data_IF_710260555465
#
_entry.id   IF_710260555465
#
_cell.length_a   1.000
_cell.length_b   1.000
_cell.length_c   1.000
_cell.angle_alpha   90.00
_cell.angle_beta   90.00
_cell.angle_gamma   90.00
#
_symmetry.space_group_name_H-M   'P 1'
#
loop_
_entity.id
_entity.type
_entity.pdbx_description
1 polymer ?
#
# COMPACT_ATOMS: atom_id res chain seq x y z
N UNK A 1 14.49 6.45 -15.25
CA UNK A 1 12.99 6.78 -15.36
C UNK A 1 11.99 5.63 -14.97
N UNK A 2 11.48 5.61 -13.87
CA UNK A 2 10.47 4.16 -13.15
C UNK A 2 9.24 5.18 -13.79
N UNK A 3 8.99 4.01 -15.13
CA UNK A 3 7.39 4.84 -15.46
C UNK A 3 6.40 4.41 -14.83
N UNK A 4 5.71 6.06 -15.28
CA UNK A 4 4.19 5.45 -14.28
C UNK A 4 3.48 4.51 -14.46
N UNK A 5 3.45 3.62 -14.94
CA UNK A 5 2.53 2.11 -15.66
C UNK A 5 3.45 1.47 -14.52
N UNK A 6 4.69 1.47 -13.50
CA UNK A 6 4.76 0.42 -13.10
C UNK A 6 4.27 0.87 -11.56
N UNK A 7 3.86 2.27 -11.40
CA UNK A 7 3.32 2.24 -9.89
C UNK A 7 2.08 2.16 -9.89
N UNK A 8 1.47 2.09 -10.83
CA UNK A 8 0.07 1.90 -11.06
C UNK A 8 -0.33 0.29 -10.95
N UNK A 9 0.82 -0.48 -11.22
CA UNK A 9 0.72 -2.01 -11.08
C UNK A 9 1.16 -2.64 -9.88
N UNK A 10 2.21 -1.94 -9.22
CA UNK A 10 2.25 -2.15 -7.67
C UNK A 10 1.47 -1.99 -6.81
N UNK A 11 0.81 -0.95 -6.86
CA UNK A 11 -0.47 -0.69 -6.32
C UNK A 11 -1.39 -1.75 -5.77
N UNK A 12 -1.96 -2.36 -7.91
CA UNK A 12 -2.99 -3.12 -7.60
C UNK A 12 -2.67 -4.77 -6.92
N UNK A 13 -1.45 -4.73 -7.53
CA UNK A 13 -0.73 -5.87 -6.48
C UNK A 13 -0.99 -6.17 -4.90
N UNK A 14 -0.43 -5.18 -4.25
CA UNK A 14 -0.47 -4.53 -2.85
C UNK A 14 -2.28 -4.66 -2.47
N UNK A 15 -3.02 -4.23 -3.26
CA UNK A 15 -4.99 -4.31 -2.76
C UNK A 15 -4.51 -5.65 -2.89
N UNK A 16 -4.64 -6.47 -3.86
CA UNK A 16 -4.71 -8.00 -4.39
C UNK A 16 -4.12 -8.67 -2.91
N UNK A 17 -2.64 -8.07 -2.43
CA UNK A 17 -2.28 -9.12 -1.46
C UNK A 17 -2.58 -8.77 -0.33
N UNK A 18 -3.26 -7.06 0.01
CA UNK A 18 -3.80 -7.08 1.58
C UNK A 18 -5.31 -7.73 1.62
N UNK A 19 -6.06 -8.04 0.47
CA UNK A 19 -7.22 -8.31 0.07
C UNK A 19 -7.32 -10.03 1.17
N UNK A 20 -6.45 -10.53 0.03
CA UNK A 20 -5.69 -11.81 0.78
C UNK A 20 -5.80 -11.97 2.13
N UNK A 21 -4.93 -11.23 2.75
CA UNK A 21 -4.33 -11.03 4.13
C UNK A 21 -5.73 -10.78 4.78
N UNK A 22 -6.22 -9.55 4.85
CA UNK A 22 -7.90 -9.01 5.39
C UNK A 22 -8.47 -10.64 5.13
N UNK A 23 -9.13 -11.17 4.36
CA UNK A 23 -9.37 -12.51 4.73
C UNK A 23 -8.68 -13.78 5.61
N UNK A 24 -7.44 -13.69 6.20
CA UNK A 24 -6.79 -14.51 6.66
C UNK A 24 -6.83 -13.56 8.29
N UNK A 25 -7.48 -11.99 8.08
CA UNK A 25 -6.48 -11.62 9.56
C UNK A 25 -7.17 -12.36 10.63
N UNK A 26 -8.14 -13.22 10.78
CA UNK A 26 -8.37 -13.53 12.12
C UNK A 26 -7.58 -15.04 12.03
N UNK A 27 -6.29 -15.17 11.69
CA UNK A 27 -5.09 -16.42 12.17
C UNK A 27 -4.43 -15.31 12.39
N UNK A 28 -4.53 -13.61 12.31
CA UNK A 28 -3.19 -13.30 13.05
C UNK A 28 -2.75 -13.27 14.28
N UNK A 29 -1.51 -13.72 15.00
CA UNK A 29 -1.28 -13.37 16.32
C UNK A 29 -1.38 -11.66 16.76
N UNK A 30 -1.19 -12.07 18.19
CA UNK A 30 -1.79 -10.21 18.64
C UNK A 30 -0.60 -9.30 18.15
N UNK A 31 0.76 -9.86 18.35
CA UNK A 31 1.74 -8.48 17.26
C UNK A 31 1.88 -8.67 16.16
N UNK A 32 1.12 -9.42 15.16
CA UNK A 32 0.81 -9.20 14.09
C UNK A 32 -0.53 -8.34 13.64
N UNK A 33 -1.51 -8.13 14.30
CA UNK A 33 -2.42 -7.42 14.24
C UNK A 33 -1.78 -6.10 14.63
N UNK A 34 -1.49 -5.42 15.92
CA UNK A 34 -0.87 -4.24 15.29
C UNK A 34 0.15 -4.64 14.04
N UNK A 35 0.63 -4.85 14.15
CA UNK A 35 1.76 -4.91 12.84
C UNK A 35 0.98 -4.18 11.24
N UNK A 36 -0.56 -5.21 11.12
CA UNK A 36 -1.48 -5.03 10.42
C UNK A 36 -1.77 -4.13 10.13
N UNK A 37 -2.52 -3.20 11.37
CA UNK A 37 -3.15 -1.86 12.02
C UNK A 37 -2.37 -0.73 11.24
N UNK A 38 -0.75 -0.94 11.83
CA UNK A 38 -0.28 0.81 11.32
C UNK A 38 0.10 0.17 9.85
N UNK A 39 0.16 -1.13 9.12
CA UNK A 39 0.08 -1.31 7.80
C UNK A 39 -1.16 -0.40 6.97
N UNK A 40 -2.18 -0.70 7.76
CA UNK A 40 -3.72 -0.09 6.64
C UNK A 40 -3.88 1.23 7.01
N UNK A 41 -3.20 1.58 8.02
CA UNK A 41 -2.94 3.15 8.24
C UNK A 41 -2.01 3.92 7.40
N UNK A 42 -1.00 3.13 7.13
CA UNK A 42 -0.64 3.62 5.44
C UNK A 42 -1.03 3.44 4.26
N UNK A 43 -2.02 2.35 3.87
CA UNK A 43 -2.81 2.57 3.06
C UNK A 43 -3.73 3.66 2.88
N UNK A 44 -4.38 3.86 4.00
CA UNK A 44 -5.30 4.91 3.98
C UNK A 44 -4.62 5.99 3.61
N UNK A 45 -3.62 6.32 3.71
CA UNK A 45 -2.99 7.38 3.50
C UNK A 45 -2.59 7.35 2.08
N UNK A 46 -1.99 6.47 1.36
CA UNK A 46 -1.44 6.35 0.10
C UNK A 46 -2.80 6.07 -0.85
N UNK A 47 -4.07 5.29 -0.79
CA UNK A 47 -5.30 5.40 -1.37
C UNK A 47 -5.78 6.71 -1.23
N UNK A 48 -5.76 8.03 -0.50
CA UNK A 48 -6.00 9.43 -0.36
C UNK A 48 -5.29 9.88 -1.23
N UNK A 49 -3.95 10.00 -1.44
CA UNK A 49 -2.73 10.25 -2.25
C UNK A 49 -2.92 9.82 -3.49
N UNK A 50 -3.53 8.35 -3.92
CA UNK A 50 -3.87 8.17 -5.23
C UNK A 50 -5.06 8.86 -5.29
N UNK A 51 -6.12 8.99 -4.93
CA UNK A 51 -7.80 9.42 -5.51
C UNK A 51 -7.32 10.97 -5.40
N UNK A 52 -6.53 11.90 -5.07
CA UNK A 52 -6.08 13.23 -4.86
C UNK A 52 -5.38 13.53 -6.21
N UNK A 53 -4.16 12.69 -6.32
CA UNK A 53 -3.26 12.34 -7.70
C UNK A 53 -4.26 11.93 -9.02
N UNK A 54 -5.36 11.22 -9.11
CA UNK A 54 -6.17 11.16 -9.77
C UNK A 54 -7.28 12.36 -10.53
N UNK A 55 -7.65 13.50 -9.48
CA UNK A 55 -8.27 14.44 -9.75
C UNK A 55 -7.44 15.59 -9.75
N UNK A 56 -6.19 15.90 -9.15
CA UNK A 56 -4.92 16.34 -9.16
C UNK A 56 -4.24 16.76 -10.60
N UNK A 57 -4.19 14.66 -10.67
CA UNK A 57 -3.43 14.33 -12.69
C UNK A 57 -3.44 15.74 -13.23
N UNK A 58 -4.37 16.67 -13.78
CA UNK A 58 -4.66 17.88 -14.56
C UNK A 58 -4.03 18.87 -13.92
N UNK A 59 -2.93 19.07 -13.46
CA UNK A 59 -1.82 19.78 -12.68
C UNK A 59 -0.83 19.78 -12.12
N UNK A 60 -0.69 18.29 -10.96
CA UNK A 60 0.28 19.01 -10.15
C UNK A 60 0.91 17.29 -9.68
N UNK A 61 1.23 16.24 -10.53
CA UNK A 61 1.67 14.81 -10.36
C UNK A 61 3.34 15.14 -9.86
N UNK A 62 4.36 15.94 -10.22
CA UNK A 62 5.73 15.93 -9.68
C UNK A 62 6.06 15.42 -8.56
N UNK A 63 4.89 15.62 -7.05
CA UNK A 63 5.15 16.00 -5.58
C UNK A 63 4.85 14.64 -5.10
N UNK A 64 4.09 14.27 -5.32
CA UNK A 64 2.94 13.46 -4.90
C UNK A 64 3.49 11.56 -4.88
N UNK A 65 4.67 11.64 -5.64
CA UNK A 65 5.10 10.52 -6.55
C UNK A 65 6.05 10.51 -5.53
N UNK A 66 7.11 10.78 -4.89
CA UNK A 66 8.27 10.27 -3.84
C UNK A 66 7.71 9.56 -2.93
N UNK A 67 6.50 10.12 -2.14
CA UNK A 67 5.75 9.90 -0.34
C UNK A 67 5.08 8.78 -0.74
N UNK A 68 4.19 8.57 -1.74
CA UNK A 68 4.07 7.07 -2.26
C UNK A 68 4.41 6.52 -3.44
N UNK A 69 6.17 6.54 -3.49
CA UNK A 69 6.69 5.62 -3.64
C UNK A 69 6.93 4.98 -2.44
N UNK A 70 7.95 5.43 -1.23
CA UNK A 70 8.24 5.13 -0.39
C UNK A 70 7.02 4.39 0.66
N UNK A 71 5.73 5.02 0.76
CA UNK A 71 4.31 3.88 1.26
C UNK A 71 4.25 2.86 0.22
N UNK A 72 4.01 2.56 -0.99
CA UNK A 72 4.40 0.98 -1.93
C UNK A 72 5.29 -0.08 -1.42
N UNK A 73 6.33 0.64 -0.85
CA UNK A 73 7.53 -0.07 -0.77
C UNK A 73 7.41 -0.81 0.28
N UNK A 74 7.41 -0.12 1.72
CA UNK A 74 7.23 -0.02 3.22
C UNK A 74 5.60 -0.94 3.15
N UNK A 75 4.49 -0.71 2.43
CA UNK A 75 3.29 -1.76 2.45
C UNK A 75 3.55 -3.22 1.90
N UNK A 76 4.42 -2.75 0.73
CA UNK A 76 4.85 -4.21 -0.17
C UNK A 76 5.62 -5.43 1.11
N UNK A 77 7.06 -4.65 2.07
CA UNK A 77 7.52 -5.12 2.91
C UNK A 77 6.47 -5.81 3.89
N UNK A 78 6.05 -4.54 4.51
CA UNK A 78 5.14 -5.22 5.43
C UNK A 78 3.95 -6.25 5.15
N UNK A 79 3.45 -6.08 4.02
CA UNK A 79 2.75 -7.18 3.67
C UNK A 79 3.19 -8.85 3.28
N UNK A 80 4.67 -8.93 2.49
CA UNK A 80 5.33 -10.09 2.52
C UNK A 80 5.77 -10.83 4.15
N UNK A 81 5.79 -9.74 4.98
CA UNK A 81 6.36 -10.39 6.61
C UNK A 81 5.14 -11.04 7.08
N UNK A 82 4.24 -10.14 7.01
CA UNK A 82 2.77 -11.00 7.66
C UNK A 82 2.34 -12.37 6.87
N UNK A 83 2.45 -12.26 5.55
CA UNK A 83 1.81 -13.36 4.50
C UNK A 83 2.81 -14.49 4.71
N UNK A 84 4.36 -14.33 5.32
CA UNK A 84 5.55 -15.31 5.41
C UNK A 84 5.28 -15.79 7.10
N UNK A 85 4.55 -14.80 8.35
CA UNK A 85 4.26 -15.73 9.44
C UNK A 85 3.04 -16.31 9.41
N UNK A 86 2.07 -16.44 8.82
CA UNK A 86 1.57 -17.05 8.41
C UNK A 86 1.38 -18.73 7.79
#
# INVERSE_FOLDING_TARGET
MTDSKDTASLVEDLKTTRDELKLKAHLFEMDMKNEWADLEKKWDGLDLNLDDASDAAKESAGNVGAAASLLIEELGKGYKKIKAAL
#
